data_IF_273699298292
#
_entry.id   IF_273699298292
#
_cell.length_a   1.000
_cell.length_b   1.000
_cell.length_c   1.000
_cell.angle_alpha   90.00
_cell.angle_beta   90.00
_cell.angle_gamma   90.00
#
_symmetry.space_group_name_H-M   'P 1'
#
loop_
_entity.id
_entity.type
_entity.pdbx_description
1 polymer ?
#
# COMPACT_ATOMS: atom_id res chain seq x y z
N UNK A 1 13.43 -32.40 7.80
CA UNK A 1 12.66 -31.25 7.60
C UNK A 1 13.70 -30.40 6.93
N UNK A 2 13.37 -29.44 6.01
CA UNK A 2 14.56 -28.85 5.34
C UNK A 2 15.42 -27.93 5.97
N UNK A 3 16.65 -27.62 5.56
CA UNK A 3 17.36 -26.51 6.43
C UNK A 3 16.54 -25.07 6.24
N UNK A 4 16.23 -25.02 5.14
CA UNK A 4 15.27 -23.76 4.59
C UNK A 4 13.73 -23.33 5.80
N UNK A 5 13.12 -24.35 5.97
CA UNK A 5 11.80 -24.51 6.76
C UNK A 5 11.95 -23.86 8.22
N UNK A 6 13.44 -24.25 8.49
CA UNK A 6 13.79 -24.33 9.70
C UNK A 6 14.42 -22.91 10.10
N UNK A 7 15.06 -22.09 8.85
CA UNK A 7 15.38 -20.63 8.97
C UNK A 7 14.17 -19.74 8.63
N UNK A 8 13.17 -20.07 7.96
CA UNK A 8 12.42 -18.76 7.79
C UNK A 8 10.99 -19.35 8.60
N UNK A 9 10.94 -20.14 9.65
CA UNK A 9 10.07 -20.91 10.56
C UNK A 9 9.64 -19.91 11.33
N UNK A 10 10.03 -18.50 12.08
CA UNK A 10 9.70 -17.18 12.35
C UNK A 10 8.75 -16.26 11.65
N UNK A 11 9.36 -16.17 10.57
CA UNK A 11 9.06 -15.38 9.57
C UNK A 11 7.18 -16.00 9.05
N UNK A 12 7.74 -17.05 8.93
CA UNK A 12 6.72 -18.04 8.12
C UNK A 12 4.86 -17.97 9.01
N UNK A 13 5.47 -17.77 10.69
CA UNK A 13 4.51 -17.75 11.74
C UNK A 13 4.02 -16.00 11.82
N UNK A 14 5.05 -15.04 11.50
CA UNK A 14 4.39 -13.94 11.47
C UNK A 14 3.47 -13.61 11.25
N UNK A 15 2.61 -13.04 11.80
CA UNK A 15 1.07 -12.13 11.36
C UNK A 15 1.09 -11.20 10.55
N UNK A 16 1.68 -10.18 10.63
CA UNK A 16 2.48 -9.34 9.51
C UNK A 16 2.74 -9.91 8.53
N UNK A 17 3.61 -10.66 8.05
CA UNK A 17 3.46 -11.34 6.79
C UNK A 17 3.14 -12.46 5.90
N UNK A 18 2.34 -13.10 6.87
CA UNK A 18 1.32 -14.07 6.64
C UNK A 18 -0.19 -13.12 6.00
N UNK A 19 -0.24 -11.95 6.36
CA UNK A 19 -1.31 -11.64 6.19
C UNK A 19 -0.49 -10.73 4.28
N UNK A 20 0.60 -10.34 4.68
CA UNK A 20 1.12 -9.39 3.28
C UNK A 20 1.41 -10.88 1.87
N UNK A 21 1.23 -12.07 2.35
CA UNK A 21 1.58 -13.40 1.56
C UNK A 21 0.03 -13.43 1.26
N UNK A 22 -0.94 -13.71 1.88
CA UNK A 22 -2.04 -13.79 1.69
C UNK A 22 -3.07 -12.93 0.57
N UNK A 23 -2.76 -11.55 0.92
CA UNK A 23 -3.16 -10.28 -0.27
C UNK A 23 -2.93 -10.34 -1.00
N UNK A 24 -1.84 -10.83 -1.56
CA UNK A 24 -0.75 -10.99 -2.93
C UNK A 24 -1.97 -12.00 -3.88
N UNK A 25 -1.96 -11.38 -4.80
CA UNK A 25 -2.92 -12.20 -6.05
C UNK A 25 -2.42 -13.31 -6.77
N UNK A 26 -0.53 -13.19 -6.34
CA UNK A 26 -0.18 -14.70 -7.12
C UNK A 26 -0.33 -15.74 -5.35
N UNK A 27 0.26 -15.08 -4.17
CA UNK A 27 0.37 -16.01 -3.32
C UNK A 27 -0.60 -16.25 -2.56
N UNK A 28 -1.58 -16.00 -2.61
CA UNK A 28 -2.48 -16.22 -1.69
C UNK A 28 -2.69 -17.32 -0.37
N UNK A 29 -3.19 -18.17 -1.01
CA UNK A 29 -2.84 -19.87 0.05
C UNK A 29 -2.21 -20.82 -0.07
N UNK A 30 -1.12 -20.87 -1.51
CA UNK A 30 -0.74 -22.08 -2.47
C UNK A 30 0.25 -22.34 -1.60
N UNK A 31 1.10 -21.17 -1.00
CA UNK A 31 2.47 -21.62 0.17
C UNK A 31 2.20 -22.13 1.41
N UNK A 32 0.77 -22.73 1.56
CA UNK A 32 0.37 -23.26 2.69
C UNK A 32 -0.64 -24.45 2.76
N UNK A 33 0.50 -25.94 2.90
CA UNK A 33 -0.17 -27.30 2.55
C UNK A 33 -1.09 -27.39 4.11
N UNK A 34 -0.65 -27.26 5.35
CA UNK A 34 -1.80 -27.64 6.31
C UNK A 34 -3.25 -26.75 6.31
N UNK A 35 -4.34 -27.43 6.00
CA UNK A 35 -5.63 -26.61 6.26
C UNK A 35 -5.80 -26.23 7.08
N UNK A 36 -5.34 -26.63 8.71
CA UNK A 36 -5.87 -25.69 9.91
C UNK A 36 -5.06 -24.48 9.82
N UNK A 37 -3.50 -24.59 8.97
CA UNK A 37 -2.68 -23.37 9.25
C UNK A 37 -3.78 -22.36 7.68
N UNK A 38 -4.45 -23.12 7.18
CA UNK A 38 -5.19 -22.30 5.50
C UNK A 38 -6.01 -21.31 6.88
N UNK A 39 -7.16 -22.09 6.98
CA UNK A 39 -8.41 -21.48 7.94
C UNK A 39 -7.89 -20.40 8.86
N UNK A 40 -6.50 -20.40 9.79
CA UNK A 40 -6.16 -19.43 10.68
C UNK A 40 -5.47 -18.37 9.94
N UNK A 41 -5.16 -18.78 8.79
CA UNK A 41 -4.15 -17.92 7.90
C UNK A 41 -5.55 -16.87 7.11
N UNK A 42 -6.36 -17.52 7.18
CA UNK A 42 -7.76 -16.96 6.40
C UNK A 42 -8.17 -15.68 7.10
N UNK A 43 -8.82 -16.24 8.50
CA UNK A 43 -9.15 -15.56 9.81
C UNK A 43 -8.62 -14.32 9.94
N UNK A 44 -6.99 -14.26 10.27
CA UNK A 44 -6.29 -13.46 10.51
C UNK A 44 -6.60 -12.49 9.26
N UNK A 45 -6.51 -13.16 7.47
CA UNK A 45 -6.81 -12.11 7.09
C UNK A 45 -8.02 -11.36 6.67
N UNK A 46 -9.12 -11.90 7.45
CA UNK A 46 -10.75 -11.32 7.40
C UNK A 46 -10.90 -10.05 8.65
N UNK A 47 -10.11 -10.49 9.97
CA UNK A 47 -10.03 -9.62 10.78
C UNK A 47 -9.20 -8.63 10.37
N UNK A 48 -8.19 -8.34 9.88
CA UNK A 48 -7.04 -7.47 9.11
C UNK A 48 -8.22 -6.63 8.07
N UNK A 49 -9.32 -6.97 7.18
CA UNK A 49 -9.99 -6.36 6.65
C UNK A 49 -10.83 -5.22 7.01
N UNK A 50 -11.56 -6.30 7.89
CA UNK A 50 -12.45 -5.77 9.00
C UNK A 50 -11.99 -4.72 9.77
N UNK A 51 -10.98 -4.99 10.68
CA UNK A 51 -10.54 -3.87 11.13
C UNK A 51 -10.19 -2.48 10.22
N UNK A 52 -9.89 -2.50 8.93
CA UNK A 52 -9.41 -1.48 8.14
C UNK A 52 -10.39 -0.86 7.47
N UNK A 53 -11.66 -1.45 7.53
CA UNK A 53 -12.57 -1.13 6.72
C UNK A 53 -13.91 -0.30 7.81
N UNK A 54 -13.52 -0.70 9.29
CA UNK A 54 -14.31 -0.21 10.25
C UNK A 54 -13.42 1.10 10.66
N UNK A 55 -11.87 1.46 10.61
CA UNK A 55 -11.84 2.73 10.55
C UNK A 55 -11.39 4.04 10.02
N UNK A 56 -11.67 3.52 8.51
CA UNK A 56 -12.31 4.80 7.80
C UNK A 56 -14.11 4.80 8.06
N UNK A 57 -14.71 4.25 8.61
CA UNK A 57 -16.34 4.67 9.08
C UNK A 57 -16.40 5.44 10.10
N UNK A 58 -14.74 5.86 10.82
CA UNK A 58 -15.05 6.92 12.40
C UNK A 58 -14.64 8.32 11.77
N UNK A 59 -13.91 8.64 11.16
CA UNK A 59 -13.36 9.77 10.05
C UNK A 59 -14.59 10.41 9.14
N UNK A 60 -15.35 10.16 9.18
CA UNK A 60 -16.66 11.03 8.32
C UNK A 60 -17.62 11.53 9.41
N UNK A 61 -18.19 11.38 10.75
CA UNK A 61 -18.97 11.90 11.29
C UNK A 61 -18.70 12.82 12.38
N UNK A 62 -17.99 13.88 12.30
CA UNK A 62 -17.73 15.44 13.03
C UNK A 62 -17.15 16.75 12.55
N UNK A 63 -17.97 17.13 11.39
CA UNK A 63 -17.85 18.78 11.07
C UNK A 63 -18.62 19.07 10.62
N UNK A 64 -19.45 20.01 12.21
CA UNK A 64 -20.46 20.78 12.19
C UNK A 64 -21.03 21.22 11.11
N UNK A 65 -21.85 20.96 10.35
CA UNK A 65 -22.52 22.43 9.04
C UNK A 65 -22.76 23.51 9.59
N UNK A 66 -21.91 24.74 9.34
CA UNK A 66 -22.47 25.66 9.78
C UNK A 66 -21.09 26.56 8.87
N UNK A 67 -22.18 27.18 7.89
CA UNK A 67 -21.91 28.61 7.59
C UNK A 67 -21.01 28.51 5.74
N UNK A 68 -21.82 28.64 4.58
CA UNK A 68 -21.63 29.14 3.49
C UNK A 68 -21.05 30.41 3.88
N UNK A 69 -19.63 31.16 3.24
CA UNK A 69 -19.32 31.91 2.36
C UNK A 69 -18.42 32.06 1.67
N UNK A 70 -18.34 32.56 -0.12
CA UNK A 70 -17.30 32.72 -0.94
C UNK A 70 -16.05 33.21 -0.83
N UNK A 71 -15.46 32.77 -1.05
CA UNK A 71 -14.55 33.31 -2.05
C UNK A 71 -13.13 32.45 -3.09
N UNK A 72 -13.24 32.91 -4.26
CA UNK A 72 -12.47 32.86 -5.37
C UNK A 72 -11.58 31.39 -5.95
N UNK A 73 -11.52 31.35 -6.82
CA UNK A 73 -10.78 30.72 -7.34
C UNK A 73 -9.22 30.61 -7.39
N UNK A 74 -8.74 29.39 -6.87
CA UNK A 74 -7.46 29.30 -7.51
C UNK A 74 -7.31 27.88 -7.96
N UNK A 75 -6.83 26.93 -9.00
CA UNK A 75 -6.79 25.70 -9.00
C UNK A 75 -5.51 25.04 -8.08
N UNK A 76 -5.53 24.20 -7.51
CA UNK A 76 -4.20 23.30 -6.97
C UNK A 76 -4.36 22.18 -7.06
N UNK A 77 -4.03 22.01 -8.21
CA UNK A 77 -3.58 20.83 -8.86
C UNK A 77 -3.05 19.24 -7.81
N UNK A 78 -2.75 19.75 -6.97
CA UNK A 78 -1.53 18.60 -5.83
C UNK A 78 -2.32 17.81 -5.34
N UNK A 79 -3.88 17.89 -5.05
CA UNK A 79 -4.93 17.31 -4.48
C UNK A 79 -5.28 16.30 -4.85
N UNK A 80 -4.48 16.09 -6.06
CA UNK A 80 -4.97 14.66 -6.69
C UNK A 80 -3.98 13.77 -6.64
N UNK A 81 -2.92 13.88 -5.86
CA UNK A 81 -1.61 12.62 -5.95
C UNK A 81 -2.33 11.88 -4.55
N UNK A 82 -3.17 12.08 -3.65
CA UNK A 82 -3.68 11.23 -2.45
C UNK A 82 -4.42 10.42 -3.31
N UNK A 83 -5.72 11.05 -4.66
CA UNK A 83 -7.03 10.41 -4.25
C UNK A 83 -7.71 8.75 -4.53
N UNK A 84 -6.47 8.20 -4.03
CA UNK A 84 -6.76 6.43 -3.66
C UNK A 84 -7.80 6.22 -2.30
N UNK A 85 -7.87 7.14 -1.48
CA UNK A 85 -9.04 7.32 -0.38
C UNK A 85 -10.26 7.38 -1.37
N UNK A 86 -10.38 7.79 -2.74
CA UNK A 86 -11.75 8.26 -2.82
C UNK A 86 -12.51 7.42 -3.53
N UNK A 87 -12.20 6.26 -4.01
CA UNK A 87 -12.17 4.83 -4.54
C UNK A 87 -13.53 4.42 -3.82
N UNK A 88 -14.23 5.66 -3.60
CA UNK A 88 -15.44 4.03 -3.17
C UNK A 88 -16.04 3.55 -4.42
N UNK A 89 -15.79 2.26 -4.48
CA UNK A 89 -16.57 1.10 -5.26
C UNK A 89 -18.47 0.83 -4.64
N UNK A 90 -18.65 1.67 -4.49
CA UNK A 90 -19.78 1.25 -4.34
C UNK A 90 -20.47 -0.29 -5.48
N UNK A 91 -20.59 -1.45 -4.28
CA UNK A 91 -21.19 -2.35 -4.68
C UNK A 91 -21.01 -3.06 -3.21
N UNK A 92 -22.27 -3.18 -2.67
CA UNK A 92 -22.45 -4.13 -1.19
C UNK A 92 -22.07 -5.55 -1.69
N UNK A 93 -21.33 -5.98 -2.15
CA UNK A 93 -20.45 -7.10 -1.78
C UNK A 93 -20.32 -6.95 -0.59
N UNK A 94 -20.60 -7.95 0.28
CA UNK A 94 -20.07 -8.26 1.80
C UNK A 94 -18.63 -8.49 1.82
N UNK A 95 -17.82 -7.98 2.81
CA UNK A 95 -16.43 -8.20 3.24
C UNK A 95 -16.27 -9.87 3.03
N UNK A 96 -17.27 -10.01 3.62
CA UNK A 96 -17.00 -11.79 3.57
C UNK A 96 -16.80 -12.44 1.93
N UNK A 97 -17.82 -12.24 1.01
CA UNK A 97 -18.16 -12.23 -0.70
C UNK A 97 -17.05 -11.86 -0.97
N UNK A 98 -16.16 -10.65 -0.98
CA UNK A 98 -15.16 -10.13 -1.49
C UNK A 98 -13.91 -10.77 -1.26
N UNK A 99 -13.33 -11.18 0.15
CA UNK A 99 -12.48 -12.47 -0.08
C UNK A 99 -12.62 -13.46 -0.17
N UNK A 100 -13.87 -13.88 -0.06
CA UNK A 100 -14.32 -15.29 -1.07
C UNK A 100 -13.34 -15.63 -2.11
N UNK A 101 -14.59 -14.67 -3.15
CA UNK A 101 -14.28 -14.08 -4.38
C UNK A 101 -12.73 -13.86 -4.61
N UNK A 102 -11.95 -13.00 -3.90
CA UNK A 102 -10.02 -13.45 -4.30
C UNK A 102 -9.83 -14.53 -4.34
N UNK A 103 -9.48 -15.24 -2.98
CA UNK A 103 -9.26 -16.34 -2.48
C UNK A 103 -9.38 -17.48 -3.77
N UNK A 104 -10.86 -17.54 -4.22
CA UNK A 104 -11.14 -18.59 -5.53
C UNK A 104 -10.71 -18.23 -6.68
N UNK A 105 -10.38 -17.09 -7.12
CA UNK A 105 -9.87 -16.53 -8.52
C UNK A 105 -8.18 -16.81 -8.71
N UNK A 106 -7.99 -17.68 -9.81
CA UNK A 106 -6.99 -17.83 -9.96
C UNK A 106 -5.92 -17.41 -10.03
N UNK A 107 -4.38 -17.87 -9.44
CA UNK A 107 -3.09 -17.12 -8.83
C UNK A 107 -2.74 -16.35 -10.68
N UNK A 108 -2.16 -14.62 -10.15
CA UNK A 108 -1.90 -13.91 -10.93
C UNK A 108 -0.47 -12.82 -10.89
N UNK A 109 -0.20 -12.43 -11.73
CA UNK A 109 0.89 -11.72 -11.46
C UNK A 109 0.46 -10.25 -12.08
N UNK A 110 -0.57 -10.06 -12.28
CA UNK A 110 -1.08 -8.92 -12.32
C UNK A 110 -1.97 -8.28 -11.51
N UNK A 111 -1.58 -7.10 -10.72
CA UNK A 111 -1.91 -6.13 -9.49
C UNK A 111 -3.62 -5.36 -9.82
N UNK A 112 -3.62 -5.52 -10.92
CA UNK A 112 -5.19 -4.69 -11.35
C UNK A 112 -6.67 -5.53 -10.98
N UNK A 113 -6.03 -6.55 -10.75
CA UNK A 113 -7.12 -7.63 -10.32
C UNK A 113 -7.75 -7.40 -8.60
N UNK A 114 -6.50 -6.45 -7.72
CA UNK A 114 -7.03 -5.97 -6.71
C UNK A 114 -8.03 -4.49 -7.03
N UNK A 115 -8.39 -3.55 -7.98
CA UNK A 115 -9.23 -3.30 -8.33
C UNK A 115 -10.81 -3.66 -7.57
N UNK A 116 -10.87 -5.04 -8.41
CA UNK A 116 -12.15 -5.64 -8.08
C UNK A 116 -12.44 -6.14 -6.51
N UNK A 117 -11.42 -5.71 -5.39
CA UNK A 117 -11.25 -5.98 -4.44
C UNK A 117 -11.10 -4.87 -3.51
N UNK A 118 -11.78 -3.72 -3.34
CA UNK A 118 -11.31 -2.61 -2.58
C UNK A 118 -10.81 -2.80 -1.48
N UNK A 119 -11.21 -3.54 -0.60
CA UNK A 119 -10.85 -3.54 0.87
C UNK A 119 -9.68 -4.62 0.76
N UNK A 120 -9.33 -5.62 0.19
CA UNK A 120 -7.79 -6.48 0.13
C UNK A 120 -7.16 -5.77 -0.61
N UNK A 121 -7.28 -4.63 -1.41
CA UNK A 121 -6.49 -3.82 -1.97
C UNK A 121 -5.64 -2.57 -0.87
N UNK A 122 -6.53 -2.09 0.26
CA UNK A 122 -6.01 -1.62 1.31
C UNK A 122 -5.36 -2.10 1.74
N UNK A 123 -5.39 -3.25 2.87
CA UNK A 123 -4.85 -4.38 3.53
C UNK A 123 -3.30 -4.73 2.84
N UNK A 124 -3.39 -4.98 1.21
CA UNK A 124 -2.29 -5.63 0.45
C UNK A 124 -1.30 -3.88 0.44
N UNK A 125 -1.66 -2.69 -0.06
CA UNK A 125 -0.88 -1.94 0.23
C UNK A 125 -0.15 -1.36 1.64
N UNK A 126 -0.82 -1.61 2.31
CA UNK A 126 -0.29 -1.60 4.33
C UNK A 126 0.95 -2.36 4.56
N UNK A 127 0.17 -3.68 4.20
CA UNK A 127 1.02 -4.74 4.73
C UNK A 127 2.49 -5.11 3.58
N UNK A 128 2.30 -4.90 1.84
CA UNK A 128 3.34 -5.09 0.61
C UNK A 128 4.07 -3.66 0.71
N UNK A 129 3.44 -2.41 1.13
CA UNK A 129 4.23 -1.78 -0.06
C UNK A 129 4.87 -0.44 1.57
N UNK A 130 5.44 -1.30 2.73
CA UNK A 130 5.82 -0.80 3.86
C UNK A 130 7.24 0.59 3.24
N UNK A 131 7.13 1.78 3.66
CA UNK A 131 7.80 2.96 3.76
C UNK A 131 9.68 2.65 3.74
N UNK A 132 9.74 2.94 2.20
CA UNK A 132 11.08 2.25 1.68
C UNK A 132 12.04 2.51 2.67
N UNK A 133 13.01 1.66 2.88
CA UNK A 133 14.04 1.64 3.95
C UNK A 133 14.94 2.45 3.31
N UNK A 134 15.93 3.07 4.87
CA UNK A 134 16.89 4.03 4.44
C UNK A 134 17.51 4.15 3.49
N UNK A 135 18.07 2.63 2.75
CA UNK A 135 18.52 2.67 1.44
C UNK A 135 17.90 3.76 0.33
N UNK A 136 16.85 3.81 0.04
CA UNK A 136 15.91 4.59 -0.85
C UNK A 136 16.50 6.04 -0.55
N UNK A 137 16.27 6.72 0.62
CA UNK A 137 16.81 7.78 1.11
C UNK A 137 18.57 8.03 1.04
N UNK A 138 19.32 7.03 1.08
CA UNK A 138 20.41 7.12 0.98
C UNK A 138 20.76 7.27 -0.50
N UNK A 139 20.06 6.39 -1.50
CA UNK A 139 20.58 6.81 -3.03
C UNK A 139 20.46 8.25 -3.06
N UNK A 140 18.70 8.67 -2.76
CA UNK A 140 18.57 10.14 -3.12
C UNK A 140 19.62 11.09 -2.72
N UNK A 141 20.25 10.59 -0.99
CA UNK A 141 21.59 11.71 -0.61
C UNK A 141 22.94 11.75 -1.21
N UNK A 142 22.62 10.16 -2.06
CA UNK A 142 24.04 10.21 -2.99
C UNK A 142 24.27 10.39 -4.10
N UNK A 143 23.02 11.22 -4.77
CA UNK A 143 22.47 11.94 -6.02
C UNK A 143 22.73 13.02 -5.43
N UNK A 144 22.62 13.46 -4.58
CA UNK A 144 22.08 14.91 -4.08
C UNK A 144 23.59 15.59 -3.84
N UNK A 145 24.35 14.92 -2.84
CA UNK A 145 25.97 15.42 -3.31
C UNK A 145 26.63 14.85 -4.70
N UNK A 146 26.16 14.15 -5.53
CA UNK A 146 26.71 14.85 -6.19
C UNK A 146 26.09 16.06 -7.52
N UNK A 147 25.05 16.33 -7.58
CA UNK A 147 24.87 17.48 -7.87
C UNK A 147 24.97 18.68 -7.03
N UNK A 148 25.35 18.58 -5.54
CA UNK A 148 26.06 19.69 -5.00
C UNK A 148 27.47 19.74 -4.98
N UNK A 149 28.65 19.29 -6.03
CA UNK A 149 29.42 19.23 -6.28
C UNK A 149 30.26 20.88 -6.19
N UNK A 150 31.60 21.23 -5.50
CA UNK A 150 31.84 22.80 -5.38
C UNK A 150 31.74 22.92 -6.92
N UNK A 151 32.01 22.58 -7.87
CA UNK A 151 32.62 22.87 -9.54
C UNK A 151 31.54 23.60 -9.89
N UNK A 152 29.78 23.10 -9.33
CA UNK A 152 28.74 23.69 -9.70
C UNK A 152 28.47 24.96 -8.87
N UNK A 153 28.41 25.76 -10.12
CA UNK A 153 27.72 27.78 -9.57
C UNK A 153 26.62 27.49 -8.44
N UNK A 154 26.63 28.24 -7.65
CA UNK A 154 25.42 28.83 -7.00
C UNK A 154 24.54 28.24 -7.78
N UNK A 155 23.42 27.30 -7.36
CA UNK A 155 22.04 26.46 -7.78
C UNK A 155 21.36 26.89 -6.46
N UNK A 156 20.46 27.26 -7.07
CA UNK A 156 19.07 27.18 -6.47
C UNK A 156 18.15 26.25 -5.61
N UNK A 157 17.68 26.52 -4.31
CA UNK A 157 16.69 25.52 -3.91
C UNK A 157 16.00 24.58 -5.24
N UNK A 158 14.98 25.66 -5.88
CA UNK A 158 14.16 25.30 -6.84
C UNK A 158 14.86 24.59 -7.82
N UNK A 159 16.01 24.95 -8.64
CA UNK A 159 16.43 24.07 -9.22
C UNK A 159 17.46 22.87 -8.95
N UNK A 160 17.94 22.99 -7.42
CA UNK A 160 18.39 21.63 -7.31
C UNK A 160 17.05 20.80 -6.99
N UNK A 161 15.63 20.85 -6.38
CA UNK A 161 14.94 19.62 -6.50
C UNK A 161 14.50 19.35 -8.07
N UNK A 162 14.62 20.61 -9.15
CA UNK A 162 13.98 19.50 -10.64
C UNK A 162 15.32 18.77 -11.14
N UNK A 163 16.29 19.16 -10.51
CA UNK A 163 17.61 18.10 -10.85
C UNK A 163 17.74 16.83 -10.24
N UNK A 164 16.79 16.98 -8.99
CA UNK A 164 16.77 15.98 -8.13
C UNK A 164 15.81 14.96 -9.12
N UNK A 165 15.01 15.53 -8.98
CA UNK A 165 13.54 14.64 -9.54
C UNK A 165 14.09 14.10 -11.01
N UNK A 166 14.83 14.93 -11.73
CA UNK A 166 14.60 14.36 -13.03
C UNK A 166 16.33 13.34 -12.89
N UNK A 167 17.06 12.99 -11.71
CA UNK A 167 18.10 12.42 -11.71
C UNK A 167 17.52 11.03 -10.86
N UNK A 168 17.09 11.08 -10.00
CA UNK A 168 16.09 10.12 -9.49
C UNK A 168 14.79 9.09 -10.08
N UNK A 169 14.29 9.51 -11.07
CA UNK A 169 13.33 9.14 -11.87
C UNK A 169 14.01 8.66 -13.28
N UNK A 170 15.12 8.55 -13.81
CA UNK A 170 15.51 7.95 -14.97
C UNK A 170 15.26 6.80 -15.13
N UNK A 171 14.16 6.36 -16.33
CA UNK A 171 14.00 5.49 -16.73
C UNK A 171 15.23 5.09 -18.02
#
# INVERSE_FOLDING_TARGET
KTSIETRFRKEQADKFLVIAALSHPYFKTLWINNNIIKDLAVANLKEAVLKKSKSEGIESSNIDDENIENTNKHGDETSSFFSWSKIRSNSNITIENEIASFLNKSPTKNLLVLEDTPNIKKVFIEHNTPLPSSASVERIFSISNAILTKRRGRITDDHFEKVMFLKCNKF
#
